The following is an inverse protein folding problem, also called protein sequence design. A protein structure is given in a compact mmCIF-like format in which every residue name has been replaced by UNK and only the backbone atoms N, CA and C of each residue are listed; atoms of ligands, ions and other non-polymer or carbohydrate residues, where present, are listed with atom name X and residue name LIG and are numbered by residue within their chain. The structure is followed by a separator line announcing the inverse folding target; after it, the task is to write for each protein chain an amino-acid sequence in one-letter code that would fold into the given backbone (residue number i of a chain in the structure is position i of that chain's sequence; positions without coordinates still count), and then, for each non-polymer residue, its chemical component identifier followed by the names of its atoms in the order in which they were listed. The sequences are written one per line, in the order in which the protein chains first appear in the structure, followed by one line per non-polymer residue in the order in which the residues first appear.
data_IF_288972613505
#
_entry.id   IF_288972613505
#
_cell.length_a   1.000
_cell.length_b   1.000
_cell.length_c   1.000
_cell.angle_alpha   90.00
_cell.angle_beta   90.00
_cell.angle_gamma   90.00
#
_symmetry.space_group_name_H-M   'P 1'
#
loop_
_entity.id
_entity.type
_entity.pdbx_description
1 polymer ?
#
# COMPACT_ATOMS: atom_id res chain seq x y z
N UNK A 1 -14.65 -9.16 -16.59
CA UNK A 1 -15.25 -8.42 -16.20
C UNK A 1 -15.86 -9.49 -14.57
N UNK A 2 -15.39 -9.07 -13.92
CA UNK A 2 -15.75 -10.67 -12.67
C UNK A 2 -16.70 -9.54 -11.51
N UNK A 3 -18.47 -9.40 -11.55
CA UNK A 3 -19.34 -9.46 -10.48
C UNK A 3 -18.55 -9.50 -8.97
N UNK A 4 -17.41 -9.97 -8.65
CA UNK A 4 -17.24 -10.33 -6.99
C UNK A 4 -15.70 -9.22 -7.10
N UNK A 5 -14.90 -9.09 -7.85
CA UNK A 5 -14.19 -7.72 -8.26
C UNK A 5 -14.71 -6.23 -8.41
N UNK A 6 -15.66 -6.28 -9.04
CA UNK A 6 -16.27 -4.96 -8.83
C UNK A 6 -16.96 -4.90 -7.50
N UNK A 7 -17.27 -6.08 -6.77
CA UNK A 7 -17.93 -5.54 -5.55
C UNK A 7 -17.43 -5.40 -4.79
N UNK A 8 -15.83 -5.55 -4.41
CA UNK A 8 -14.94 -5.77 -3.79
C UNK A 8 -14.50 -4.27 -3.91
N UNK A 9 -14.66 -3.41 -4.78
CA UNK A 9 -14.32 -2.33 -5.02
C UNK A 9 -14.77 -0.92 -4.85
N UNK A 10 -16.30 -1.25 -5.32
CA UNK A 10 -17.32 -0.08 -5.35
C UNK A 10 -17.11 0.35 -4.29
N UNK A 11 -17.24 -0.01 -3.09
CA UNK A 11 -17.52 0.86 -1.73
C UNK A 11 -16.21 1.81 -1.85
N UNK A 12 -14.87 1.56 -2.17
CA UNK A 12 -13.99 2.75 -2.38
C UNK A 12 -13.88 3.08 -3.60
N UNK A 13 -14.70 3.45 -4.62
CA UNK A 13 -14.43 3.59 -6.02
C UNK A 13 -14.32 5.34 -5.82
N UNK A 14 -14.76 6.31 -5.20
CA UNK A 14 -14.87 7.15 -5.45
C UNK A 14 -13.03 7.66 -4.21
N UNK A 15 -12.94 7.36 -3.33
CA UNK A 15 -11.41 7.49 -2.80
C UNK A 15 -10.59 6.71 -3.59
N UNK A 16 -10.74 5.83 -4.28
CA UNK A 16 -10.02 5.47 -5.36
C UNK A 16 -9.70 6.51 -6.58
N UNK A 17 -10.65 6.67 -7.04
CA UNK A 17 -10.72 8.11 -8.23
C UNK A 17 -10.04 9.34 -7.31
N UNK A 18 -10.45 9.91 -6.34
CA UNK A 18 -9.80 10.88 -5.46
C UNK A 18 -8.34 10.75 -5.35
N UNK A 19 -7.82 9.75 -5.00
CA UNK A 19 -6.33 9.54 -4.39
C UNK A 19 -5.69 9.80 -5.89
N UNK A 20 -5.91 8.76 -6.83
CA UNK A 20 -5.69 8.78 -8.06
C UNK A 20 -5.21 10.15 -8.86
N UNK A 21 -6.48 11.00 -8.72
CA UNK A 21 -6.44 12.51 -9.17
C UNK A 21 -5.60 13.25 -8.19
N UNK A 22 -5.51 13.03 -7.51
CA UNK A 22 -4.69 14.01 -6.23
C UNK A 22 -2.85 13.83 -6.48
N UNK A 23 -2.54 12.31 -7.09
CA UNK A 23 -0.91 11.77 -7.32
C UNK A 23 -0.82 12.29 -8.95
N UNK A 24 -2.15 12.21 -9.81
CA UNK A 24 -1.83 12.20 -11.53
C UNK A 24 -1.35 10.83 -11.98
N UNK A 25 -2.27 9.43 -11.47
CA UNK A 25 -1.84 8.47 -12.09
C UNK A 25 -3.56 7.85 -12.40
N UNK A 26 -3.19 6.65 -12.81
CA UNK A 26 -4.85 5.62 -13.73
C UNK A 26 -5.19 5.53 -12.39
N UNK A 27 -6.59 6.34 -12.00
CA UNK A 27 -7.40 5.04 -10.61
C UNK A 27 -7.56 3.58 -10.97
N UNK A 28 -7.47 2.79 -12.19
CA UNK A 28 -7.99 1.48 -12.20
C UNK A 28 -6.93 0.98 -11.98
N UNK A 29 -5.44 1.24 -12.09
CA UNK A 29 -4.25 -0.16 -11.52
C UNK A 29 -4.62 0.72 -9.83
N UNK A 30 -4.79 1.48 -9.53
CA UNK A 30 -4.95 1.61 -7.72
C UNK A 30 -6.02 0.39 -7.42
N UNK A 31 -7.29 0.85 -8.44
CA UNK A 31 -7.99 -0.62 -7.96
C UNK A 31 -7.78 -1.68 -7.73
N UNK A 32 -7.15 -1.85 -9.45
CA UNK A 32 -6.39 -3.35 -9.45
C UNK A 32 -5.27 -3.57 -8.08
N UNK A 33 -4.54 -2.88 -7.91
CA UNK A 33 -3.35 -2.79 -6.48
C UNK A 33 -4.60 -3.23 -5.60
N UNK A 34 -5.45 -2.05 -5.21
CA UNK A 34 -6.49 -2.98 -3.88
C UNK A 34 -6.64 -4.18 -3.85
N UNK A 35 -7.29 -4.35 -4.89
CA UNK A 35 -7.89 -5.67 -5.37
C UNK A 35 -6.92 -6.88 -4.96
N UNK A 36 -5.77 -6.78 -5.46
CA UNK A 36 -4.90 -7.58 -5.65
C UNK A 36 -4.21 -8.27 -4.06
N UNK A 37 -4.01 -6.96 -3.59
CA UNK A 37 -3.13 -6.36 -2.08
C UNK A 37 -4.24 -6.98 -0.77
N UNK A 38 -5.66 -6.67 -0.58
CA UNK A 38 -6.79 -6.70 0.03
C UNK A 38 -7.65 -7.53 -0.28
N UNK A 39 -8.12 -7.64 -1.82
CA UNK A 39 -9.71 -7.75 -2.12
C UNK A 39 -10.42 -6.87 -1.77
N UNK A 40 -10.06 -5.54 -1.60
CA UNK A 40 -11.44 -4.80 -0.92
C UNK A 40 -10.88 -4.41 0.67
N UNK A 41 -10.51 -5.07 1.40
CA UNK A 41 -10.93 -5.84 2.91
C UNK A 41 -9.65 -4.18 3.71
N UNK A 42 -10.45 -3.07 3.86
CA UNK A 42 -9.93 -1.81 4.75
C UNK A 42 -9.07 -2.35 5.70
N UNK A 43 -9.78 -3.70 6.88
CA UNK A 43 -8.76 -4.17 8.29
C UNK A 43 -7.93 -4.82 8.02
N UNK A 44 -7.18 -5.21 6.77
CA UNK A 44 -6.35 -6.13 6.24
C UNK A 44 -4.75 -5.18 6.99
N UNK A 45 -4.60 -6.58 7.73
CA UNK A 45 -3.38 -6.68 8.47
C UNK A 45 -2.28 -7.59 7.91
N UNK A 46 -0.90 -7.17 7.50
CA UNK A 46 -0.29 -8.38 7.20
C UNK A 46 1.50 -8.02 8.09
N UNK A 47 1.41 -9.22 9.19
CA UNK A 47 2.75 -8.88 9.61
C UNK A 47 4.16 -9.67 8.44
N UNK A 48 5.20 -8.28 7.92
CA UNK A 48 6.03 -9.33 6.94
C UNK A 48 7.30 -10.20 8.06
N UNK A 49 6.88 -11.19 8.46
CA UNK A 49 7.55 -11.24 9.17
C UNK A 49 9.11 -11.73 8.91
N UNK A 50 9.01 -11.88 7.25
CA UNK A 50 10.91 -12.22 6.35
C UNK A 50 11.55 -10.71 6.76
N UNK A 51 10.57 -9.63 6.39
CA UNK A 51 10.94 -8.35 7.03
C UNK A 51 11.50 -8.10 7.97
N UNK A 52 10.65 -8.57 9.26
CA UNK A 52 11.01 -8.31 10.26
C UNK A 52 12.07 -8.83 10.64
N UNK A 53 12.16 -10.70 10.27
CA UNK A 53 13.41 -11.30 11.15
C UNK A 53 14.78 -10.42 10.37
N UNK A 54 14.65 -10.14 9.06
CA UNK A 54 16.02 -9.27 8.32
C UNK A 54 17.02 -8.03 8.70
N UNK A 55 15.25 -6.94 9.24
CA UNK A 55 15.39 -6.02 9.56
C UNK A 55 15.78 -5.57 11.32
N UNK A 56 14.61 -6.29 12.00
CA UNK A 56 14.39 -5.92 13.40
C UNK A 56 15.19 -5.24 13.88
N UNK A 57 16.79 -5.17 13.56
CA UNK A 57 17.55 -4.70 14.93
C UNK A 57 17.43 -2.87 13.94
N UNK A 58 17.20 -2.73 12.72
CA UNK A 58 17.36 -1.41 12.32
C UNK A 58 16.04 -0.83 12.53
N UNK A 59 14.97 -1.75 12.41
CA UNK A 59 13.68 -1.06 12.76
C UNK A 59 13.37 -0.58 14.19
N UNK A 60 14.21 -1.25 15.01
CA UNK A 60 14.11 -1.12 16.70
C UNK A 60 15.01 0.04 17.26
N UNK A 61 15.84 0.49 16.03
CA UNK A 61 17.08 1.44 16.50
C UNK A 61 16.20 2.93 15.95
N UNK A 62 14.94 2.05 14.37
CA UNK A 62 14.63 3.29 13.80
C UNK A 62 13.11 4.22 14.69
N UNK A 63 12.26 3.27 15.89
CA UNK A 63 11.32 3.18 16.30
C UNK A 63 12.15 4.08 17.52
N UNK A 64 13.14 3.95 18.21
CA UNK A 64 13.38 4.67 19.56
C UNK A 64 13.93 6.15 18.65
N UNK A 65 14.30 6.15 17.46
CA UNK A 65 15.01 7.69 16.69
C UNK A 65 13.73 8.36 16.47
N UNK A 66 12.84 7.99 16.33
CA UNK A 66 11.65 8.30 15.25
C UNK A 66 10.57 9.23 16.80
N UNK A 67 10.63 10.61 16.83
CA UNK A 67 9.68 10.65 17.73
C UNK A 67 8.54 10.53 17.12
N UNK A 68 7.99 8.86 17.74
CA UNK A 68 6.23 9.13 17.60
C UNK A 68 5.56 10.20 18.51
N UNK A 69 4.75 10.53 17.65
CA UNK A 69 4.29 12.11 18.53
C UNK A 69 3.30 11.67 19.79
N UNK A 70 4.10 11.33 20.74
CA UNK A 70 2.99 11.19 22.05
C UNK A 70 3.09 9.43 22.58
N UNK A 71 3.75 8.69 22.58
CA UNK A 71 3.54 7.61 22.82
C UNK A 71 4.08 6.41 22.84
N UNK A 72 5.21 6.01 24.15
CA UNK A 72 6.37 5.44 24.15
C UNK A 72 5.66 3.75 24.51
N UNK A 73 4.12 3.70 24.35
CA UNK A 73 3.70 2.55 24.03
C UNK A 73 3.82 1.41 23.04
N UNK A 74 4.40 2.23 21.73
CA UNK A 74 4.57 1.84 20.44
C UNK A 74 5.92 1.59 20.08
N UNK A 75 6.67 1.85 20.92
CA UNK A 75 8.11 1.34 21.13
C UNK A 75 8.50 0.22 21.27
N UNK A 76 7.19 -0.40 21.92
CA UNK A 76 6.81 -2.07 22.92
C UNK A 76 7.06 -2.55 21.79
N UNK A 77 6.36 -2.04 20.75
CA UNK A 77 5.65 -3.14 19.54
C UNK A 77 6.14 -3.23 17.97
N UNK A 78 7.38 -2.99 17.81
CA UNK A 78 8.52 -2.80 16.67
C UNK A 78 8.15 -3.41 15.87
N UNK A 79 7.54 -4.71 16.11
CA UNK A 79 6.44 -5.06 14.91
C UNK A 79 5.54 -5.11 14.14
N UNK A 80 4.92 -4.32 14.81
CA UNK A 80 4.12 -3.18 13.98
C UNK A 80 4.47 -2.02 12.84
N UNK A 81 5.86 -1.78 13.20
CA UNK A 81 6.18 -1.31 11.73
C UNK A 81 6.71 -2.61 10.92
N UNK A 82 7.07 -3.55 11.09
CA UNK A 82 7.13 -3.82 9.90
C UNK A 82 5.71 -5.32 9.38
N UNK A 83 4.57 -4.07 9.49
CA UNK A 83 3.33 -4.57 9.15
C UNK A 83 2.90 -3.65 7.74
N UNK A 84 1.90 -4.42 7.19
CA UNK A 84 1.24 -4.00 5.41
C UNK A 84 -0.02 -3.70 6.37
N UNK A 85 -0.69 -2.56 5.67
CA UNK A 85 -1.78 -2.04 6.34
C UNK A 85 -2.96 -1.60 5.01
N UNK A 86 -4.27 -2.00 5.63
CA UNK A 86 -5.11 -1.80 4.62
C UNK A 86 -5.48 -1.90 3.56
N UNK A 87 -6.31 -1.35 2.56
CA UNK A 87 -6.83 -1.43 0.99
C UNK A 87 -5.30 -1.89 0.31
N UNK A 88 -4.30 -1.38 0.67
CA UNK A 88 -3.46 -1.51 -0.69
C UNK A 88 -1.89 -1.88 -0.25
N UNK A 89 -2.63 -2.41 1.19
CA UNK A 89 -1.50 -3.45 1.75
C UNK A 89 -0.12 -2.67 2.21
N UNK A 90 -0.10 -1.12 2.62
CA UNK A 90 0.77 -0.15 2.49
C UNK A 90 1.48 -0.59 3.66
N UNK A 91 2.84 -0.55 3.90
CA UNK A 91 4.29 -0.81 4.94
C UNK A 91 4.09 0.20 5.63
N UNK A 92 3.84 0.62 7.13
CA UNK A 92 4.21 1.47 7.51
C UNK A 92 5.63 2.19 7.84
N UNK A 93 6.33 1.47 7.36
CA UNK A 93 7.73 2.41 6.64
C UNK A 93 7.77 3.09 6.06
N UNK A 94 7.50 2.46 4.81
CA UNK A 94 7.32 2.73 3.55
C UNK A 94 6.47 4.16 3.55
N UNK A 95 5.12 3.99 3.62
CA UNK A 95 4.62 4.92 4.41
C UNK A 95 4.87 6.45 4.78
N UNK A 96 5.33 6.15 5.84
CA UNK A 96 6.56 7.49 6.38
C UNK A 96 7.60 7.69 5.50
N UNK A 97 8.47 7.23 4.95
CA UNK A 97 9.22 7.50 3.72
C UNK A 97 8.67 8.36 2.64
N UNK A 98 7.59 7.92 2.56
CA UNK A 98 6.83 8.66 1.63
C UNK A 98 6.01 10.02 1.85
N UNK A 99 5.85 10.60 3.43
CA UNK A 99 5.99 11.51 4.18
C UNK A 99 4.27 11.49 4.82
N UNK A 100 3.75 10.10 5.36
CA UNK A 100 2.95 9.87 5.95
C UNK A 100 2.93 10.33 7.58
N UNK A 101 2.26 11.20 7.57
CA UNK A 101 2.23 11.48 9.29
C UNK A 101 1.44 11.10 10.00
N UNK A 102 1.47 10.22 11.40
CA UNK A 102 0.90 9.43 11.78
C UNK A 102 0.79 9.45 13.39
N UNK A 103 -0.16 9.72 14.66
CA UNK A 103 0.03 9.09 15.92
C UNK A 103 0.06 7.72 16.32
N UNK A 104 -1.02 7.21 15.70
CA UNK A 104 -1.13 5.61 15.79
C UNK A 104 -0.45 4.61 14.29
N UNK A 105 -0.25 3.82 14.34
CA UNK A 105 0.23 2.71 12.99
C UNK A 105 -1.22 2.43 12.14
N UNK A 106 -2.14 1.98 13.04
CA UNK A 106 -3.10 1.97 12.79
C UNK A 106 -4.17 2.61 12.00
N UNK A 107 -3.98 4.09 11.85
CA UNK A 107 -4.27 5.08 11.31
C UNK A 107 -4.15 5.22 9.49
N UNK A 108 -3.13 4.17 9.22
CA UNK A 108 -2.92 3.73 7.70
C UNK A 108 -4.21 2.52 7.54
N UNK A 109 -5.24 1.85 8.56
CA UNK A 109 -6.25 1.19 8.03
C UNK A 109 -7.69 2.54 7.70
N UNK A 110 -6.97 3.86 7.62
CA UNK A 110 -7.84 4.40 7.30
C UNK A 110 -8.45 4.67 5.68
N UNK A 111 -9.14 4.02 5.16
CA UNK A 111 -9.32 4.40 3.41
C UNK A 111 -8.75 5.04 3.12
N UNK A 112 -9.05 6.34 3.16
CA UNK A 112 -8.93 7.61 2.66
C UNK A 112 -7.54 7.54 2.64
N UNK A 113 -6.64 7.85 3.65
CA UNK A 113 -5.31 7.88 4.10
C UNK A 113 -4.35 6.82 3.64
N UNK A 114 -4.88 5.66 3.29
CA UNK A 114 -4.22 4.19 3.07
C UNK A 114 -4.17 4.37 1.40
N UNK A 115 -4.99 4.71 0.72
CA UNK A 115 -4.88 4.87 -1.01
C UNK A 115 -4.27 6.46 -1.23
N UNK A 116 -4.42 7.36 -0.57
CA UNK A 116 -3.42 8.13 -0.89
C UNK A 116 -2.36 8.36 -0.74
N UNK A 117 -1.53 7.48 0.28
CA UNK A 117 -0.34 7.56 0.28
C UNK A 117 0.17 6.53 -0.43
N UNK A 118 -0.43 5.07 -0.95
CA UNK A 118 -0.73 4.29 -1.91
C UNK A 118 -0.77 4.75 -3.29
N UNK A 119 -1.01 5.94 -3.88
CA UNK A 119 -1.13 6.44 -4.89
C UNK A 119 -0.15 7.45 -4.84
N UNK A 120 0.66 8.18 -3.90
CA UNK A 120 1.83 8.56 -3.69
C UNK A 120 3.03 8.23 -4.17
N UNK A 121 2.77 6.92 -3.48
CA UNK A 121 4.16 5.73 -3.69
C UNK A 121 4.28 5.36 -5.28
N UNK A 122 3.15 4.80 -5.37
CA UNK A 122 2.87 4.29 -6.85
C UNK A 122 3.21 5.30 -8.32
N UNK A 123 2.95 6.88 -7.67
CA UNK A 123 3.14 7.89 -8.34
C UNK A 123 4.72 8.35 -8.57
N UNK A 124 5.39 7.77 -7.63
CA UNK A 124 6.64 8.18 -7.72
C UNK A 124 7.58 6.73 -7.93
N UNK A 125 7.21 5.86 -7.98
CA UNK A 125 7.96 4.56 -8.93
C UNK A 125 7.02 4.68 -10.10
N UNK A 126 6.45 5.31 -10.46
CA UNK A 126 6.05 5.14 -12.25
C UNK A 126 6.57 6.92 -12.94
N UNK A 127 6.74 7.54 -12.02
CA UNK A 127 7.93 8.70 -12.39
C UNK A 127 9.04 8.37 -12.67
N UNK A 128 9.50 7.74 -11.93
CA UNK A 128 11.00 7.03 -12.38
C UNK A 128 11.12 5.82 -12.93
N UNK A 129 10.05 5.26 -13.06
CA UNK A 129 10.32 3.82 -14.10
C UNK A 129 10.06 4.23 -15.39
N UNK A 130 8.79 4.98 -15.59
CA UNK A 130 8.11 5.16 -17.09
C UNK A 130 7.00 4.50 -17.02
N UNK A 131 6.98 2.81 -16.55
CA UNK A 131 6.06 1.68 -17.03
C UNK A 131 5.30 1.60 -15.95
N UNK A 132 4.18 0.92 -15.64
CA UNK A 132 3.27 0.16 -14.40
C UNK A 132 4.34 -1.23 -14.17
N UNK A 133 3.78 -1.88 -14.90
CA UNK A 133 4.77 -3.46 -14.44
C UNK A 133 6.28 -2.86 -13.76
N UNK A 134 7.20 -1.87 -14.37
CA UNK A 134 8.62 -1.37 -13.19
C UNK A 134 7.82 -0.62 -12.13
N UNK A 135 6.67 0.26 -11.99
CA UNK A 135 6.64 0.97 -11.18
C UNK A 135 5.71 -0.01 -9.51
N UNK A 136 5.00 -1.13 -10.35
CA UNK A 136 4.65 -2.13 -9.18
C UNK A 136 5.41 -2.86 -8.42
N UNK A 137 6.63 -3.74 -9.69
CA UNK A 137 7.81 -4.36 -8.97
C UNK A 137 8.23 -3.59 -7.68
N UNK A 138 8.13 -2.15 -7.83
CA UNK A 138 8.79 -1.61 -6.68
C UNK A 138 8.19 -1.44 -5.91
N UNK A 139 6.56 -1.13 -6.35
CA UNK A 139 6.00 -1.01 -5.25
C UNK A 139 5.37 -2.67 -4.05
N UNK A 140 6.08 -3.86 -4.72
CA UNK A 140 6.24 -4.83 -3.90
C UNK A 140 7.60 -5.23 -3.25
N UNK A 141 8.22 -4.08 -3.34
CA UNK A 141 9.64 -4.20 -2.72
C UNK A 141 10.48 -5.03 -3.66
N UNK A 142 10.51 -5.64 -4.85
CA UNK A 142 11.14 -6.03 -5.82
C UNK A 142 11.29 -7.82 -5.24
N UNK A 143 10.89 -8.26 -4.85
CA UNK A 143 10.95 -9.38 -3.99
C UNK A 143 9.96 -10.80 -4.96
N UNK A 144 9.30 -10.40 -5.52
CA UNK A 144 8.05 -11.00 -6.32
C UNK A 144 7.82 -10.90 -7.86
N UNK A 145 9.11 -11.23 -8.75
CA UNK A 145 8.54 -10.97 -9.96
C UNK A 145 7.54 -10.65 -10.55
N UNK A 146 6.06 -11.90 -10.66
CA UNK A 146 4.96 -12.00 -10.73
C UNK A 146 3.89 -11.40 -10.19
N UNK A 147 4.34 -10.03 -9.71
CA UNK A 147 3.46 -9.36 -8.85
C UNK A 147 2.77 -8.15 -9.95
N UNK A 148 3.68 -8.18 -10.92
CA UNK A 148 2.82 -6.99 -11.91
C UNK A 148 1.52 -7.70 -12.85
N UNK A 149 1.79 -9.04 -13.24
CA UNK A 149 1.22 -9.91 -13.80
C UNK A 149 -0.14 -10.10 -12.72
N UNK A 150 0.22 -9.94 -11.96
CA UNK A 150 -1.22 -10.76 -10.29
C UNK A 150 -2.01 -8.97 -10.92
N UNK A 151 -1.37 -7.87 -10.16
CA UNK A 151 -1.75 -6.97 -10.69
C UNK A 151 -2.95 -6.85 -11.84
N UNK A 152 -2.03 -7.09 -12.74
CA UNK A 152 -2.78 -7.11 -14.56
C UNK A 152 -3.76 -7.91 -14.31
N UNK A 153 -4.28 -8.89 -14.09
CA UNK A 153 -5.12 -10.24 -13.72
C UNK A 153 -6.18 -9.30 -13.17
N UNK A 154 -5.77 -8.21 -11.97
CA UNK A 154 -6.67 -7.53 -11.23
C UNK A 154 -7.58 -6.30 -12.00
N UNK A 155 -6.53 -5.90 -13.12
CA UNK A 155 -7.00 -5.04 -13.73
C UNK A 155 -8.30 -5.51 -14.94
N UNK A 156 -7.64 -6.72 -15.25
CA UNK A 156 -8.45 -7.56 -16.27
C UNK A 156 -9.87 -7.58 -15.83
N UNK A 157 -10.13 -8.03 -14.46
CA UNK A 157 -11.31 -8.85 -13.50
C UNK A 157 -12.31 -7.24 -13.22
N UNK A 158 -11.51 -6.32 -13.08
CA UNK A 158 -11.94 -5.06 -13.69
C UNK A 158 -12.99 -5.03 -14.67
N UNK A 159 -12.61 -5.87 -16.04
CA UNK A 159 -12.99 -5.08 -17.38
C UNK A 159 -12.26 -3.90 -17.64
N UNK A 160 -11.28 -3.59 -17.43
CA UNK A 160 -10.42 -2.60 -17.86
C UNK A 160 -9.31 -3.46 -18.76
N UNK A 161 -9.04 -3.28 -20.00
CA UNK A 161 -7.77 -3.38 -21.15
C UNK A 161 -6.81 -2.76 -20.70
N UNK A 162 -5.48 -3.50 -21.01
CA UNK A 162 -3.80 -2.77 -20.46
C UNK A 162 -4.03 -1.74 -22.02
N UNK A 163 -3.83 -0.42 -21.88
CA UNK A 163 -3.80 0.53 -22.90
C UNK A 163 -2.10 0.56 -23.13
#
# INVERSE_FOLDING_TARGET
MDPRAIAAIEPWRSLIDDAARRHDIDANWLAAVVLTESSGDPWAIRVERGFWRRYRDGIRRWVRSTPTRNDDRWSKYPDLYAASYGLAQVMLQTAVEAGFEYRYPTELLDPARNLDIAARILSRHLRRTGTWPAALLRYNGGGDPAYPDRVRASLHALGVSDA
#
